data_IF_826211903804
#
_entry.id   IF_826211903804
#
_cell.length_a   1.000
_cell.length_b   1.000
_cell.length_c   1.000
_cell.angle_alpha   90.00
_cell.angle_beta   90.00
_cell.angle_gamma   90.00
#
_symmetry.space_group_name_H-M   'P 1'
#
loop_
_entity.id
_entity.type
_entity.pdbx_description
1 polymer ?
#
# COMPACT_ATOMS: atom_id res chain seq x y z
N UNK A 1 11.44 5.12 -6.17
CA UNK A 1 10.01 5.50 -6.30
C UNK A 1 10.41 6.36 -7.55
N UNK A 2 9.74 5.61 -8.64
CA UNK A 2 9.19 6.32 -10.04
C UNK A 2 8.31 7.84 -10.48
N UNK A 3 6.86 7.78 -9.19
CA UNK A 3 6.04 8.66 -9.87
C UNK A 3 6.39 10.17 -8.68
N UNK A 4 6.04 11.12 -9.24
CA UNK A 4 6.52 12.64 -8.47
C UNK A 4 5.64 12.24 -7.03
N UNK A 5 4.16 12.35 -7.45
CA UNK A 5 3.59 12.13 -5.83
C UNK A 5 4.43 11.62 -4.83
N UNK A 6 4.64 9.93 -4.91
CA UNK A 6 5.32 9.67 -4.25
C UNK A 6 6.61 10.15 -3.69
N UNK A 7 7.25 10.76 -4.68
CA UNK A 7 8.91 11.60 -4.15
C UNK A 7 7.93 12.72 -3.15
N UNK A 8 7.14 13.32 -3.86
CA UNK A 8 6.64 14.24 -3.05
C UNK A 8 6.36 13.79 -1.14
N UNK A 9 5.49 12.71 -1.48
CA UNK A 9 5.54 12.01 0.02
C UNK A 9 6.21 11.71 0.79
N UNK A 10 7.21 11.56 0.20
CA UNK A 10 8.39 11.01 1.02
C UNK A 10 9.06 11.79 1.56
N UNK A 11 9.32 12.98 0.55
CA UNK A 11 9.99 14.17 1.10
C UNK A 11 9.47 14.82 2.44
N UNK A 12 7.84 14.86 2.32
CA UNK A 12 6.97 15.20 3.34
C UNK A 12 7.34 14.27 4.61
N UNK A 13 7.33 12.78 4.42
CA UNK A 13 7.48 12.27 5.94
C UNK A 13 8.96 12.34 6.38
N UNK A 14 10.03 12.58 5.75
CA UNK A 14 11.23 12.84 6.09
C UNK A 14 11.59 14.39 6.13
N UNK A 15 10.44 15.40 6.12
CA UNK A 15 10.71 16.74 6.63
C UNK A 15 11.15 17.17 7.46
N UNK A 16 10.75 16.26 8.47
CA UNK A 16 11.01 16.73 10.22
C UNK A 16 12.26 15.54 10.74
N UNK A 17 13.34 15.08 10.18
CA UNK A 17 13.42 13.69 9.72
C UNK A 17 14.75 13.83 10.10
N UNK A 18 16.28 13.76 10.25
CA UNK A 18 18.04 14.07 9.85
C UNK A 18 18.00 12.92 11.21
N UNK A 19 19.75 12.45 10.24
CA UNK A 19 20.63 11.62 10.68
C UNK A 19 21.19 12.14 11.89
N UNK A 20 21.53 13.48 11.55
CA UNK A 20 22.96 14.34 12.09
C UNK A 20 22.35 15.71 12.87
N UNK A 21 21.63 16.00 12.07
CA UNK A 21 21.14 17.70 12.53
C UNK A 21 20.08 17.61 13.71
N UNK A 22 19.95 18.20 14.42
CA UNK A 22 19.03 18.43 15.91
C UNK A 22 17.76 19.55 15.36
N UNK A 23 18.54 20.64 14.37
CA UNK A 23 17.44 21.88 14.21
C UNK A 23 17.89 21.76 12.39
N UNK A 24 16.35 22.71 12.01
CA UNK A 24 16.61 22.93 10.93
C UNK A 24 15.51 24.35 10.14
N UNK A 25 16.27 25.54 9.61
CA UNK A 25 15.49 26.55 9.44
C UNK A 25 14.36 26.38 8.49
N UNK A 26 13.11 26.52 9.00
CA UNK A 26 12.11 26.07 7.35
C UNK A 26 11.19 27.68 7.67
N UNK A 27 11.63 28.00 5.53
CA UNK A 27 10.85 29.10 5.62
C UNK A 27 9.29 28.95 4.78
N UNK A 28 8.37 29.17 6.15
CA UNK A 28 6.87 28.51 5.70
C UNK A 28 6.38 30.08 5.23
N UNK A 29 5.44 29.81 3.83
CA UNK A 29 4.99 30.58 2.69
C UNK A 29 3.61 30.60 2.99
N UNK A 30 2.78 31.49 3.63
CA UNK A 30 1.10 31.76 3.67
C UNK A 30 0.74 32.87 2.96
N UNK A 31 0.54 32.50 1.61
CA UNK A 31 -0.41 33.34 0.85
C UNK A 31 1.25 34.13 0.23
N UNK A 32 1.37 35.39 0.66
CA UNK A 32 2.17 36.50 -0.01
C UNK A 32 3.63 36.41 1.10
N UNK A 33 3.06 36.12 2.32
CA UNK A 33 3.80 36.18 3.72
C UNK A 33 4.88 34.88 3.70
N UNK A 34 6.37 35.66 4.20
CA UNK A 34 6.87 34.50 4.82
C UNK A 34 7.47 34.75 6.22
N UNK A 35 7.73 33.88 6.42
CA UNK A 35 7.85 33.13 8.19
C UNK A 35 9.13 32.74 8.07
N UNK A 36 10.28 32.66 8.84
CA UNK A 36 11.08 31.59 9.37
C UNK A 36 10.90 31.40 10.50
N UNK A 37 11.29 29.82 10.61
CA UNK A 37 11.14 29.22 11.44
C UNK A 37 12.16 28.05 11.94
N UNK A 38 12.80 28.14 13.14
CA UNK A 38 13.57 27.02 13.62
C UNK A 38 12.71 25.52 14.11
N UNK A 39 12.86 24.73 13.73
CA UNK A 39 12.41 23.37 13.86
C UNK A 39 13.33 22.30 14.55
N UNK A 40 12.52 21.31 15.54
CA UNK A 40 13.91 20.35 15.91
C UNK A 40 13.42 19.38 15.19
N UNK A 41 14.77 18.20 14.93
CA UNK A 41 14.19 16.99 13.68
C UNK A 41 14.20 16.28 14.92
N UNK A 42 14.10 15.13 14.24
CA UNK A 42 14.01 13.71 14.90
C UNK A 42 14.83 12.68 14.37
N UNK A 43 15.55 12.20 15.00
CA UNK A 43 16.75 10.59 14.55
C UNK A 43 14.83 9.98 14.04
N UNK A 44 15.97 8.90 13.44
CA UNK A 44 14.85 7.55 13.05
C UNK A 44 14.47 7.13 13.91
N UNK A 45 15.56 6.40 15.14
CA UNK A 45 14.77 5.91 16.47
C UNK A 45 13.73 6.70 17.38
N UNK A 46 13.33 8.03 17.20
CA UNK A 46 12.65 8.44 18.03
C UNK A 46 10.77 8.14 17.93
N UNK A 47 10.79 7.81 16.75
CA UNK A 47 9.35 6.43 16.31
C UNK A 47 9.70 5.76 16.65
N UNK A 48 8.62 4.70 18.06
CA UNK A 48 9.09 3.68 17.86
C UNK A 48 8.91 2.47 16.64
N UNK A 49 9.24 1.36 16.37
CA UNK A 49 9.29 0.46 15.52
C UNK A 49 7.60 -0.45 16.22
N UNK A 50 6.61 -0.18 15.83
CA UNK A 50 5.38 -0.30 16.45
C UNK A 50 4.55 -1.01 16.19
N UNK A 51 4.38 -2.31 15.16
CA UNK A 51 3.43 -2.80 14.77
C UNK A 51 3.98 -4.71 15.24
N UNK A 52 3.13 -4.71 16.39
CA UNK A 52 2.84 -6.37 16.72
C UNK A 52 1.99 -7.18 15.79
N UNK A 53 0.72 -6.91 15.49
CA UNK A 53 0.31 -7.52 14.04
C UNK A 53 0.29 -6.30 12.93
N UNK A 54 0.60 -7.39 11.95
CA UNK A 54 0.49 -6.81 10.38
C UNK A 54 -0.46 -6.52 9.05
N UNK A 55 -1.41 -7.98 10.24
CA UNK A 55 -2.66 -8.02 9.11
C UNK A 55 -3.59 -7.58 10.76
N UNK A 56 -5.00 -7.00 10.27
CA UNK A 56 -6.02 -6.88 11.49
C UNK A 56 -7.02 -7.09 10.65
N UNK A 57 -7.91 -7.23 11.90
CA UNK A 57 -9.66 -7.32 11.15
C UNK A 57 -10.59 -6.73 12.12
N UNK A 58 -11.64 -6.22 11.02
CA UNK A 58 -13.04 -6.35 12.08
C UNK A 58 -14.33 -6.06 11.30
N UNK A 59 -15.46 -5.70 11.78
CA UNK A 59 -16.43 -5.76 10.64
C UNK A 59 -17.01 -4.89 10.81
N UNK A 60 -17.81 -4.27 9.84
CA UNK A 60 -18.37 -2.53 9.84
C UNK A 60 -19.60 -3.03 9.64
N UNK A 61 -20.90 -2.01 9.82
CA UNK A 61 -22.42 -2.12 9.59
C UNK A 61 -22.92 -3.72 9.52
N UNK A 62 -22.30 -4.49 10.62
CA UNK A 62 -22.24 -5.91 10.57
C UNK A 62 -22.49 -6.81 9.58
N UNK A 63 -21.94 -6.25 8.12
CA UNK A 63 -22.18 -6.93 7.23
C UNK A 63 -21.01 -6.59 5.80
N UNK A 64 -19.99 -5.64 6.15
CA UNK A 64 -18.62 -5.66 5.89
C UNK A 64 -17.50 -6.03 6.81
N UNK A 65 -16.66 -7.02 5.71
CA UNK A 65 -15.21 -7.22 6.29
C UNK A 65 -14.80 -6.22 6.39
N UNK A 66 -13.64 -5.94 7.11
CA UNK A 66 -12.51 -5.03 6.77
C UNK A 66 -11.15 -5.90 7.42
N UNK A 67 -10.47 -5.78 6.80
CA UNK A 67 -8.88 -5.95 6.63
C UNK A 67 -7.84 -5.11 6.10
N UNK A 68 -6.78 -4.81 7.50
CA UNK A 68 -6.20 -3.89 6.89
C UNK A 68 -4.39 -4.53 6.63
N UNK A 69 -3.91 -4.47 5.68
CA UNK A 69 -2.79 -5.05 5.76
C UNK A 69 -1.49 -4.36 5.50
N UNK A 70 -0.94 -3.86 6.82
CA UNK A 70 0.34 -2.93 6.80
C UNK A 70 1.50 -2.91 6.34
N UNK A 71 1.71 -4.25 5.92
CA UNK A 71 3.37 -4.52 5.15
C UNK A 71 3.13 -6.27 4.55
N UNK A 72 4.15 -6.21 4.13
CA UNK A 72 4.43 -7.53 3.20
C UNK A 72 5.32 -8.27 3.79
N UNK A 73 5.68 -7.93 4.49
CA UNK A 73 7.04 -8.36 5.38
C UNK A 73 6.57 -9.76 6.45
N UNK A 74 7.21 -10.42 7.03
CA UNK A 74 6.53 -11.53 8.07
C UNK A 74 6.47 -10.49 9.35
N UNK A 75 5.56 -11.09 10.15
CA UNK A 75 4.75 -12.02 9.83
C UNK A 75 2.99 -12.41 8.84
N UNK A 76 3.34 -11.38 7.68
CA UNK A 76 1.73 -11.07 7.64
C UNK A 76 1.02 -11.87 6.78
N UNK A 77 1.49 -13.30 6.85
CA UNK A 77 1.14 -14.55 6.55
C UNK A 77 0.34 -15.22 7.29
N UNK A 78 0.60 -15.70 8.31
CA UNK A 78 0.49 -15.52 9.91
C UNK A 78 -0.75 -14.98 10.12
N UNK A 79 -0.67 -13.77 10.42
CA UNK A 79 -1.38 -12.25 10.81
C UNK A 79 -2.99 -12.96 9.66
N UNK A 80 -2.74 -12.58 8.52
CA UNK A 80 -3.45 -12.79 7.64
C UNK A 80 -4.21 -14.15 8.12
N UNK A 81 -3.99 -15.33 8.20
CA UNK A 81 -4.67 -16.40 8.47
C UNK A 81 -5.21 -16.80 9.86
N UNK A 82 -4.70 -15.66 10.93
CA UNK A 82 -5.43 -15.90 11.84
C UNK A 82 -6.86 -14.87 11.90
N UNK A 83 -6.96 -13.71 11.03
CA UNK A 83 -7.96 -13.13 10.57
C UNK A 83 -9.19 -12.74 9.84
N UNK A 84 -8.38 -13.96 8.60
CA UNK A 84 -9.40 -14.35 7.31
C UNK A 84 -10.64 -14.90 7.33
N UNK A 85 -11.08 -16.12 8.39
CA UNK A 85 -11.64 -16.39 8.95
C UNK A 85 -12.91 -15.82 9.57
N UNK A 86 -12.52 -14.37 10.44
CA UNK A 86 -13.69 -13.71 10.85
C UNK A 86 -14.32 -12.47 9.94
N UNK A 87 -14.07 -12.96 8.22
CA UNK A 87 -14.60 -12.22 7.98
C UNK A 87 -14.69 -12.57 5.99
N UNK A 88 -14.45 -13.71 5.77
CA UNK A 88 -14.33 -15.16 4.56
C UNK A 88 -15.81 -14.93 4.14
N UNK A 89 -16.85 -15.26 5.36
CA UNK A 89 -18.01 -15.01 5.14
C UNK A 89 -18.93 -14.38 4.73
N UNK A 90 -18.33 -13.15 5.02
CA UNK A 90 -19.39 -12.00 5.17
C UNK A 90 -19.56 -11.35 3.37
N UNK A 91 -20.67 -10.80 3.00
CA UNK A 91 -20.83 -10.18 1.54
C UNK A 91 -20.16 -9.53 0.87
N UNK A 92 -19.27 -8.74 1.82
CA UNK A 92 -18.41 -7.32 1.53
C UNK A 92 -16.77 -7.17 1.88
N UNK A 93 -16.21 -7.52 1.33
CA UNK A 93 -14.94 -6.97 2.09
C UNK A 93 -14.25 -5.79 1.73
N UNK A 94 -13.68 -5.07 2.74
CA UNK A 94 -12.77 -3.70 2.38
C UNK A 94 -11.32 -4.44 2.72
N UNK A 95 -10.89 -4.08 1.59
CA UNK A 95 -9.08 -4.88 1.65
C UNK A 95 -8.28 -3.27 2.01
N UNK A 96 -7.22 -2.92 3.12
CA UNK A 96 -7.20 -1.69 3.39
C UNK A 96 -5.05 -1.77 2.91
N UNK A 97 -5.13 -1.75 1.87
CA UNK A 97 -3.23 -1.91 1.96
C UNK A 97 -2.72 -0.40 1.43
N UNK A 98 -3.27 1.24 2.00
CA UNK A 98 -2.81 2.65 2.20
C UNK A 98 -1.48 2.47 3.09
N UNK A 99 -1.16 3.09 2.94
CA UNK A 99 0.26 2.79 3.85
C UNK A 99 1.22 1.71 3.95
N UNK A 100 0.69 0.77 2.86
CA UNK A 100 1.85 -0.66 3.06
C UNK A 100 2.79 -0.04 2.04
N UNK A 101 4.29 -0.49 2.45
CA UNK A 101 5.25 0.04 1.57
C UNK A 101 5.64 -1.08 1.02
N UNK A 102 5.12 -2.63 0.63
CA UNK A 102 5.34 -3.50 0.37
C UNK A 102 6.40 -4.70 1.36
N UNK A 103 7.27 -5.05 0.79
CA UNK A 103 7.73 -6.52 1.64
C UNK A 103 8.17 -7.42 0.73
N UNK A 104 8.30 -8.80 1.17
CA UNK A 104 7.89 -10.04 0.67
C UNK A 104 7.04 -9.85 -0.40
N UNK A 105 7.09 -10.02 -2.15
CA UNK A 105 6.34 -10.41 -3.15
C UNK A 105 5.52 -11.41 -3.20
N UNK A 106 6.23 -12.62 -2.55
CA UNK A 106 6.04 -13.97 -2.38
C UNK A 106 4.11 -14.32 -1.25
N UNK A 107 4.43 -12.99 -0.54
CA UNK A 107 3.67 -12.94 0.89
C UNK A 107 2.00 -12.11 0.20
N UNK A 108 2.49 -11.91 -0.71
CA UNK A 108 1.65 -10.65 -1.30
C UNK A 108 0.87 -11.71 -2.68
N UNK A 109 1.92 -12.47 -3.50
CA UNK A 109 1.04 -13.42 -3.57
C UNK A 109 0.27 -14.95 -3.46
N UNK A 110 0.95 -15.28 -2.19
CA UNK A 110 0.24 -16.09 -1.35
C UNK A 110 -1.35 -15.60 -0.82
N UNK A 111 -1.55 -14.32 -0.49
CA UNK A 111 -2.58 -13.14 -0.11
C UNK A 111 -3.31 -13.40 -1.21
N UNK A 112 -2.91 -13.06 -2.53
CA UNK A 112 -3.75 -12.47 -3.42
C UNK A 112 -4.20 -13.55 -3.77
N UNK A 113 -4.12 -15.38 -4.12
CA UNK A 113 -4.83 -16.57 -4.12
C UNK A 113 -6.02 -16.72 -3.29
N UNK A 114 -6.27 -15.97 -2.29
CA UNK A 114 -7.28 -16.23 -1.68
C UNK A 114 -8.80 -14.80 -1.84
N UNK A 115 -8.41 -14.38 -2.80
CA UNK A 115 -8.85 -13.33 -3.48
C UNK A 115 -9.44 -13.08 -4.92
N UNK A 116 -8.74 -13.74 -5.60
CA UNK A 116 -8.60 -14.72 -7.48
C UNK A 116 -9.87 -15.31 -7.49
N UNK A 117 -10.23 -15.13 -8.33
CA UNK A 117 -11.50 -16.05 -9.11
C UNK A 117 -11.00 -17.20 -10.21
N UNK A 118 -10.07 -16.83 -10.89
CA UNK A 118 -9.76 -17.72 -11.80
C UNK A 118 -8.05 -17.91 -11.57
N UNK A 119 -7.16 -18.88 -11.85
CA UNK A 119 -5.75 -19.33 -12.35
C UNK A 119 -5.38 -17.67 -13.01
N UNK A 120 -4.13 -17.04 -12.72
CA UNK A 120 -3.87 -15.61 -13.26
C UNK A 120 -2.25 -15.58 -12.88
N UNK A 121 -1.40 -15.32 -14.01
CA UNK A 121 -0.03 -15.00 -13.72
C UNK A 121 0.53 -13.80 -12.85
N UNK A 122 1.14 -14.23 -12.24
CA UNK A 122 2.01 -13.00 -11.01
C UNK A 122 2.48 -12.04 -11.75
N UNK A 123 1.97 -10.88 -11.68
CA UNK A 123 2.28 -9.59 -12.83
C UNK A 123 3.90 -9.41 -12.37
N UNK A 124 4.61 -9.68 -11.83
CA UNK A 124 6.23 -9.77 -11.37
C UNK A 124 6.94 -11.57 -12.24
N UNK A 125 6.16 -12.24 -11.84
CA UNK A 125 6.67 -13.62 -12.60
C UNK A 125 5.75 -14.22 -13.05
N UNK A 126 5.56 -13.69 -14.35
CA UNK A 126 4.57 -14.23 -15.58
C UNK A 126 4.46 -16.02 -15.32
N UNK A 127 5.62 -16.63 -15.19
CA UNK A 127 5.89 -17.84 -15.27
C UNK A 127 5.02 -18.55 -13.91
N UNK A 128 4.55 -17.70 -13.19
CA UNK A 128 4.43 -18.67 -11.79
C UNK A 128 2.67 -17.89 -12.02
N UNK A 129 1.86 -19.13 -12.00
CA UNK A 129 0.11 -19.35 -11.78
C UNK A 129 -0.22 -19.53 -10.91
N UNK A 130 -1.00 -18.08 -10.41
CA UNK A 130 -1.58 -18.02 -8.96
C UNK A 130 -2.73 -18.59 -9.32
N UNK A 131 -3.24 -19.84 -8.39
CA UNK A 131 -4.05 -20.41 -8.04
C UNK A 131 -5.71 -20.03 -7.27
N UNK A 132 -6.52 -19.87 -7.55
CA UNK A 132 -7.46 -19.28 -5.95
C UNK A 132 -6.97 -20.64 -5.00
N UNK A 133 -7.51 -19.94 -3.99
CA UNK A 133 -7.53 -21.06 -2.75
C UNK A 133 -8.71 -21.73 -2.68
N UNK A 134 -8.72 -22.74 -1.68
CA UNK A 134 -10.07 -23.49 -1.66
C UNK A 134 -10.79 -22.70 -1.19
N UNK A 135 -10.62 -22.25 -0.33
CA UNK A 135 -11.33 -20.86 0.71
C UNK A 135 -10.92 -19.50 0.05
N UNK A 136 -11.15 -19.22 -1.05
CA UNK A 136 -10.93 -17.86 -1.79
C UNK A 136 -12.79 -17.37 -1.83
N UNK A 137 -12.08 -16.03 -1.15
CA UNK A 137 -13.38 -15.40 -1.05
C UNK A 137 -13.98 -14.83 -2.07
N UNK A 138 -15.58 -14.94 -2.19
CA UNK A 138 -16.76 -15.36 -3.21
C UNK A 138 -17.60 -13.94 -2.82
N UNK A 139 -17.38 -13.23 -1.91
CA UNK A 139 -18.27 -11.98 -1.57
C UNK A 139 -17.35 -10.51 -2.94
N UNK A 140 -18.09 -9.43 -2.57
CA UNK A 140 -17.35 -8.58 -3.29
C UNK A 140 -16.18 -7.25 -2.68
N UNK A 141 -15.42 -7.38 -3.30
CA UNK A 141 -14.18 -6.60 -2.83
C UNK A 141 -13.20 -5.65 -3.21
N UNK A 142 -13.20 -4.68 -2.15
CA UNK A 142 -12.63 -3.05 -2.03
C UNK A 142 -11.54 -3.16 -1.64
N UNK A 143 -10.66 -2.26 -2.49
CA UNK A 143 -9.03 -2.36 -2.31
C UNK A 143 -8.89 -1.16 -2.01
N UNK A 144 -8.48 -0.62 -1.45
CA UNK A 144 -8.08 0.90 -0.59
C UNK A 144 -6.66 1.00 -1.02
N UNK A 145 -5.96 2.19 -1.70
CA UNK A 145 -4.87 2.03 -2.15
C UNK A 145 -4.25 3.32 -1.96
N UNK A 146 -3.23 4.17 -1.86
CA UNK A 146 -2.69 5.41 -1.13
C UNK A 146 -1.39 5.76 -2.26
N UNK A 147 -0.88 6.99 -1.98
CA UNK A 147 0.41 7.09 -2.93
C UNK A 147 1.45 6.56 -2.04
N UNK A 148 1.19 6.07 -0.75
CA UNK A 148 2.42 5.43 -0.11
C UNK A 148 2.31 3.58 -0.57
N UNK A 149 1.50 3.11 -1.55
CA UNK A 149 1.15 2.08 -1.34
C UNK A 149 2.42 1.42 -2.09
N UNK A 150 3.26 0.25 -2.34
CA UNK A 150 4.52 0.85 -2.87
C UNK A 150 4.91 -1.00 -2.89
N UNK A 151 5.99 -1.28 -4.07
CA UNK A 151 6.78 -2.27 -4.15
C UNK A 151 5.88 -3.80 -4.06
N UNK A 152 6.29 -4.32 -3.67
CA UNK A 152 4.92 -5.80 -3.44
C UNK A 152 4.09 -5.57 -2.93
N UNK A 153 3.03 -4.43 -1.92
CA UNK A 153 2.24 -4.20 -1.72
C UNK A 153 1.25 -3.46 -3.34
N UNK A 154 2.36 -2.85 -4.33
CA UNK A 154 1.54 -2.56 -5.45
C UNK A 154 1.61 -3.75 -6.49
N UNK A 155 2.56 -4.88 -6.09
CA UNK A 155 2.85 -5.80 -7.19
C UNK A 155 1.15 -6.64 -6.75
N UNK A 156 1.13 -6.74 -5.55
CA UNK A 156 -0.51 -7.51 -4.97
C UNK A 156 -1.75 -6.40 -5.60
N UNK A 157 -1.22 -5.27 -5.26
CA UNK A 157 -2.65 -4.27 -6.19
C UNK A 157 -2.95 -4.46 -7.46
N UNK A 158 -1.67 -4.64 -8.20
CA UNK A 158 -1.92 -5.21 -9.57
C UNK A 158 -2.34 -6.23 -10.12
N UNK A 159 -2.00 -7.52 -9.52
CA UNK A 159 -2.65 -8.67 -9.64
C UNK A 159 -3.97 -8.79 -9.02
N UNK A 160 -4.84 -8.05 -7.97
CA UNK A 160 -6.04 -8.07 -7.30
C UNK A 160 -6.26 -7.02 -9.05
N UNK A 161 -6.40 -6.11 -9.08
CA UNK A 161 -6.71 -5.08 -10.18
C UNK A 161 -6.88 -5.84 -11.45
N UNK A 162 -5.44 -6.25 -11.87
CA UNK A 162 -6.08 -7.51 -13.07
C UNK A 162 -6.63 -8.24 -13.09
N UNK A 163 -7.26 -9.08 -11.77
CA UNK A 163 -7.95 -10.37 -11.98
C UNK A 163 -9.75 -9.82 -12.03
N UNK A 164 -9.84 -8.54 -12.18
CA UNK A 164 -10.94 -8.12 -12.13
C UNK A 164 -12.35 -8.26 -11.72
N UNK A 165 -11.96 -8.89 -10.57
CA UNK A 165 -13.53 -9.07 -9.34
C UNK A 165 -13.15 -8.25 -8.30
N UNK A 166 -12.08 -7.21 -8.50
CA UNK A 166 -11.95 -5.90 -7.36
C UNK A 166 -12.34 -4.75 -7.63
N UNK A 167 -13.01 -3.86 -6.89
CA UNK A 167 -12.95 -2.39 -7.25
C UNK A 167 -11.70 -1.48 -5.94
N UNK A 168 -10.71 -1.26 -6.75
CA UNK A 168 -10.00 -0.10 -6.30
C UNK A 168 -10.30 1.28 -6.17
N UNK A 169 -10.22 1.94 -5.16
CA UNK A 169 -10.34 3.19 -4.74
C UNK A 169 -9.63 3.58 -3.69
N UNK A 170 -9.41 5.12 -4.04
CA UNK A 170 -8.33 6.08 -3.36
C UNK A 170 -6.85 7.11 -4.17
N UNK A 171 -6.04 6.14 -4.13
CA UNK A 171 -5.03 6.99 -4.71
C UNK A 171 -4.01 6.31 -5.33
N UNK A 172 -3.42 6.98 -6.58
CA UNK A 172 -2.49 5.91 -7.71
C UNK A 172 -1.82 5.68 -6.20
N UNK A 173 -1.10 4.45 -6.37
CA UNK A 173 0.13 3.93 -6.04
C UNK A 173 1.77 4.65 -6.00
N UNK A 174 2.79 4.29 -5.73
CA UNK A 174 4.12 4.76 -5.85
C UNK A 174 4.48 4.40 -7.23
N UNK A 175 4.24 3.65 -7.84
CA UNK A 175 4.74 3.35 -9.02
C UNK A 175 5.91 3.28 -9.43
N UNK A 176 6.55 1.86 -8.54
CA UNK A 176 7.94 1.05 -8.65
C UNK A 176 7.68 -0.41 -8.08
N UNK A 177 7.69 -1.12 -9.21
CA UNK A 177 7.23 -2.79 -8.70
C UNK A 177 8.35 -3.23 -9.62
N UNK A 178 8.70 -4.69 -9.31
CA UNK A 178 8.79 -5.72 -10.26
C UNK A 178 10.70 -5.67 -10.54
N UNK A 179 11.38 -4.48 -9.90
CA UNK A 179 12.79 -3.86 -10.08
C UNK A 179 13.85 -5.02 -9.64
N UNK A 180 13.68 -5.60 -8.87
CA UNK A 180 14.23 -6.74 -8.04
C UNK A 180 15.64 -6.31 -7.34
N UNK A 181 15.90 -5.46 -5.99
CA UNK A 181 16.27 -4.64 -5.51
C UNK A 181 17.55 -5.58 -4.99
N UNK A 182 19.09 -6.04 -4.86
CA UNK A 182 19.72 -6.33 -4.29
C UNK A 182 20.59 -6.02 -3.78
N UNK A 183 21.46 -6.04 -2.83
CA UNK A 183 21.99 -5.65 -1.78
C UNK A 183 23.37 -5.52 -1.99
N UNK A 184 24.20 -4.62 -2.00
CA UNK A 184 25.64 -4.39 -2.32
C UNK A 184 25.82 -4.15 -0.72
N UNK A 185 27.54 -3.94 -0.97
CA UNK A 185 27.91 -4.09 0.20
C UNK A 185 29.69 -3.53 0.09
N UNK A 186 30.27 -2.42 0.32
CA UNK A 186 31.14 -1.70 -0.34
C UNK A 186 32.61 -2.19 0.77
N UNK A 187 34.16 -2.21 0.12
CA UNK A 187 34.86 -2.63 1.48
C UNK A 187 34.91 -2.07 2.66
N UNK A 188 34.75 -0.86 2.76
CA UNK A 188 34.16 0.39 3.99
C UNK A 188 32.97 -0.17 4.55
N UNK A 189 32.28 -1.04 3.77
CA UNK A 189 31.18 -1.44 4.85
C UNK A 189 29.77 -0.11 4.67
N UNK A 190 29.99 0.64 3.49
CA UNK A 190 28.73 1.61 3.53
C UNK A 190 27.48 0.21 2.31
N UNK A 191 26.44 -0.33 2.77
CA UNK A 191 25.53 -0.63 2.46
C UNK A 191 24.35 0.06 1.40
N UNK A 192 23.91 -0.47 -0.06
CA UNK A 192 23.33 0.11 -0.64
C UNK A 192 22.73 -0.60 -1.63
N UNK A 193 21.12 -0.31 -2.16
CA UNK A 193 20.52 -1.32 -3.07
C UNK A 193 20.77 -0.82 -4.24
N UNK A 194 20.89 -1.75 -5.09
CA UNK A 194 20.95 -1.28 -6.38
C UNK A 194 19.19 -2.15 -7.41
N UNK A 195 18.63 -1.69 -8.30
CA UNK A 195 17.71 -3.01 -8.91
C UNK A 195 18.69 -3.25 -10.03
N UNK A 196 18.16 -4.71 -10.19
CA UNK A 196 18.62 -5.65 -10.94
C UNK A 196 18.21 -6.88 -12.49
N UNK A 197 17.21 -6.07 -12.30
CA UNK A 197 15.99 -6.30 -13.39
C UNK A 197 15.50 -4.93 -14.27
N UNK A 198 15.45 -5.27 -15.84
CA UNK A 198 14.53 -4.41 -16.55
C UNK A 198 13.40 -4.62 -15.98
N UNK A 199 12.88 -3.27 -16.11
CA UNK A 199 11.58 -2.43 -16.11
C UNK A 199 10.72 -3.31 -17.09
N UNK A 200 9.49 -4.01 -16.75
CA UNK A 200 9.01 -5.23 -17.41
C UNK A 200 7.23 -4.81 -17.22
N UNK A 201 6.31 -5.21 -17.96
CA UNK A 201 4.74 -4.80 -18.36
C UNK A 201 4.26 -6.15 -17.10
N UNK A 202 3.04 -6.21 -16.67
CA UNK A 202 2.35 -7.07 -16.54
C UNK A 202 1.88 -7.81 -17.70
N UNK A 203 0.86 -9.11 -17.32
CA UNK A 203 0.50 -9.78 -18.38
C UNK A 203 -0.84 -9.01 -19.44
N UNK A 204 -1.34 -7.95 -18.74
CA UNK A 204 -2.55 -7.17 -19.19
C UNK A 204 -1.87 -5.72 -19.54
N UNK A 205 -0.52 -5.84 -19.92
CA UNK A 205 0.29 -4.41 -20.81
C UNK A 205 0.41 -3.52 -19.52
N UNK A 206 -0.07 -3.23 -18.41
CA UNK A 206 0.41 -2.34 -17.13
C UNK A 206 2.13 -2.34 -16.91
N UNK A 207 2.53 -0.83 -17.37
CA UNK A 207 3.77 -1.03 -16.56
C UNK A 207 4.04 -0.65 -15.23
N UNK A 208 5.14 -1.70 -14.74
CA UNK A 208 5.10 -1.99 -13.73
C UNK A 208 6.57 -0.74 -12.74
N UNK A 209 6.49 0.39 -13.81
CA UNK A 209 7.84 1.06 -12.95
C UNK A 209 7.28 2.83 -13.79
N UNK A 210 7.38 3.91 -13.17
CA UNK A 210 6.95 4.90 -13.77
C UNK A 210 5.64 5.55 -13.59
N UNK A 211 5.17 4.95 -13.53
CA UNK A 211 3.15 5.19 -12.92
C UNK A 211 2.38 4.52 -12.19
N UNK A 212 1.97 5.00 -11.26
CA UNK A 212 1.19 4.43 -10.01
C UNK A 212 -0.26 3.70 -10.67
N UNK A 213 0.01 2.46 -9.94
CA UNK A 213 -1.67 1.91 -10.65
C UNK A 213 -2.98 2.67 -10.18
N UNK A 214 -3.42 3.06 -11.39
CA UNK A 214 -4.71 4.14 -10.92
C UNK A 214 -5.97 3.79 -10.24
N UNK A 215 -6.41 4.39 -9.55
CA UNK A 215 -7.41 3.44 -8.42
C UNK A 215 -8.78 3.49 -9.67
N UNK A 216 -10.30 2.34 -9.35
CA UNK A 216 -11.11 3.06 -10.38
C UNK A 216 -12.13 3.88 -10.05
N UNK A 217 -11.94 4.47 -8.61
CA UNK A 217 -12.47 5.91 -8.06
C UNK A 217 -11.17 6.58 -6.85
N UNK A 218 -11.09 7.58 -7.83
CA UNK A 218 -9.89 8.48 -7.34
C UNK A 218 -10.57 9.32 -6.32
N UNK A 219 -10.22 8.64 -4.78
CA UNK A 219 -10.49 9.42 -3.77
C UNK A 219 -9.36 9.77 -3.21
N UNK A 220 -9.09 11.17 -2.18
CA UNK A 220 -7.88 11.56 -1.86
C UNK A 220 -8.83 12.01 0.05
N UNK A 221 -7.93 11.21 1.07
CA UNK A 221 -8.18 11.82 1.84
C UNK A 221 -8.00 13.71 2.19
N UNK A 222 -8.99 14.26 3.07
CA UNK A 222 -9.03 15.84 2.95
C UNK A 222 -8.30 16.23 4.34
N UNK A 223 -7.89 17.41 4.01
CA UNK A 223 -7.42 17.82 5.34
C UNK A 223 -8.41 17.91 6.65
N UNK A 224 -9.23 18.81 6.15
CA UNK A 224 -10.62 19.03 6.79
C UNK A 224 -11.20 17.43 7.50
N UNK A 225 -10.91 16.46 6.63
CA UNK A 225 -11.64 15.43 7.40
C UNK A 225 -10.80 14.30 8.05
N UNK A 226 -9.45 14.75 7.77
CA UNK A 226 -8.34 13.91 8.62
C UNK A 226 -8.25 14.94 9.95
N UNK A 227 -8.52 16.02 10.01
CA UNK A 227 -8.47 16.99 11.48
C UNK A 227 -9.87 16.60 12.14
N UNK A 228 -10.82 16.33 11.50
CA UNK A 228 -12.08 15.71 12.68
C UNK A 228 -12.02 14.26 12.59
N UNK A 229 -10.77 13.18 12.44
CA UNK A 229 -10.59 12.08 12.21
C UNK A 229 -11.84 11.10 11.35
N UNK A 230 -12.31 11.62 10.29
CA UNK A 230 -12.65 11.12 9.60
C UNK A 230 -12.21 10.95 8.04
N UNK A 231 -12.51 9.02 8.01
CA UNK A 231 -11.55 8.43 6.73
C UNK A 231 -12.44 8.63 5.42
N UNK A 232 -11.76 9.77 4.46
CA UNK A 232 -12.80 9.98 3.62
C UNK A 232 -12.95 8.65 2.90
N UNK A 233 -11.73 7.81 2.57
CA UNK A 233 -11.81 6.96 1.58
C UNK A 233 -12.56 6.21 1.96
N UNK A 234 -12.03 5.32 3.15
CA UNK A 234 -13.31 3.98 3.59
C UNK A 234 -14.46 4.81 3.84
N UNK A 235 -14.88 5.74 4.43
CA UNK A 235 -16.70 6.14 4.20
C UNK A 235 -17.11 6.48 2.76
N UNK A 236 -15.95 6.90 1.81
CA UNK A 236 -16.73 6.49 -0.23
C UNK A 236 -16.69 5.20 0.11
N UNK A 237 -15.77 4.35 0.12
CA UNK A 237 -15.81 2.61 0.12
C UNK A 237 -17.49 1.80 0.72
N UNK A 238 -17.66 2.40 1.72
CA UNK A 238 -18.81 2.28 2.60
C UNK A 238 -20.04 2.51 2.16
N UNK A 239 -19.81 3.89 1.87
CA UNK A 239 -20.88 4.54 0.58
C UNK A 239 -21.72 4.11 -0.38
N UNK A 240 -20.19 3.15 -1.69
CA UNK A 240 -20.59 2.70 -2.60
C UNK A 240 -21.23 0.88 -2.02
N UNK A 241 -21.12 0.28 -1.08
CA UNK A 241 -21.37 -0.95 -0.70
C UNK A 241 -22.79 -1.10 -0.43
N UNK A 242 -23.25 0.00 0.74
CA UNK A 242 -24.45 0.47 1.04
C UNK A 242 -25.56 1.22 0.04
N UNK A 243 -24.96 2.52 -0.92
CA UNK A 243 -26.15 2.74 -1.81
C UNK A 243 -26.66 2.07 -2.78
N UNK A 244 -25.63 0.57 -3.12
CA UNK A 244 -26.21 -0.40 -3.98
C UNK A 244 -27.23 -1.46 -3.39
N UNK A 245 -27.86 -1.24 -2.42
CA UNK A 245 -28.49 -2.08 -1.65
C UNK A 245 -29.84 -1.35 -2.00
#
# INVERSE_FOLDING_TARGET
>A
ASTVPHRRLRTAYDAFRSYADTLRNYTLLRGGDTLTVTLPLKQRDYFPDNEEQTVESRILQDSIGYLTIKTMMNPVMEDFKAVYPKVKDLPYLIIDVRRNGGGNSMNGVNICKYFIREAQPHCVSKSYIMQPEADAYKGKIYLLTDTYTLSAAESFTLDMKESGNVTLIGEATGGDTGNGPRPFCTKQRTYFRIPTRQPDVSSKGFPMEGIGIPPHHQVSQTVADFMKDEDTVLNYAVGLITEKQ
#
